data_IF_846893654463
#
_entry.id   IF_846893654463
#
_cell.length_a   1.000
_cell.length_b   1.000
_cell.length_c   1.000
_cell.angle_alpha   90.00
_cell.angle_beta   90.00
_cell.angle_gamma   90.00
#
_symmetry.space_group_name_H-M   'P 1'
#
loop_
_entity.id
_entity.type
_entity.pdbx_description
1 polymer ?
#
# COMPACT_ATOMS: atom_id res chain seq x y z
N UNK A 1 -0.99 9.66 -28.24
CA UNK A 1 0.00 9.38 -27.04
C UNK A 1 -0.22 7.54 -26.80
N UNK A 2 0.57 7.21 -26.01
CA UNK A 2 0.54 5.72 -26.11
C UNK A 2 -0.47 5.80 -24.68
N UNK A 3 -1.61 4.63 -24.86
CA UNK A 3 -2.24 4.44 -23.10
C UNK A 3 -1.33 3.86 -22.53
N UNK A 4 -0.79 4.52 -21.44
CA UNK A 4 -0.42 3.71 -20.55
C UNK A 4 -0.91 3.07 -19.47
N UNK A 5 -1.00 1.99 -18.83
CA UNK A 5 -1.32 1.06 -17.93
C UNK A 5 -0.49 0.55 -16.89
N UNK A 6 -0.91 0.79 -15.67
CA UNK A 6 -0.01 0.24 -14.70
C UNK A 6 1.51 1.59 -14.49
N UNK A 7 1.07 2.50 -13.93
CA UNK A 7 1.88 3.57 -14.04
C UNK A 7 3.14 3.89 -13.16
N UNK A 8 4.51 3.58 -13.63
CA UNK A 8 5.74 3.93 -12.07
C UNK A 8 5.45 5.01 -11.22
N UNK A 9 6.25 5.47 -10.22
CA UNK A 9 6.71 6.00 -9.56
C UNK A 9 7.17 7.58 -10.54
N UNK A 10 7.05 8.53 -10.45
CA UNK A 10 7.72 9.48 -10.88
C UNK A 10 8.38 10.06 -10.36
N UNK A 11 9.65 11.14 -10.39
CA UNK A 11 10.71 11.35 -9.91
C UNK A 11 10.48 11.88 -8.28
N UNK A 12 9.07 12.94 -8.57
CA UNK A 12 8.55 12.88 -7.11
C UNK A 12 8.19 12.44 -5.99
N UNK A 13 7.33 10.81 -6.88
CA UNK A 13 7.04 9.92 -5.79
C UNK A 13 8.36 9.41 -5.91
N UNK A 14 9.19 8.73 -6.16
CA UNK A 14 10.65 8.66 -5.84
C UNK A 14 11.08 9.30 -4.65
N UNK A 15 11.20 10.26 -4.23
CA UNK A 15 11.35 11.14 -3.24
C UNK A 15 10.52 11.06 -1.98
N UNK A 16 9.48 10.67 -2.46
CA UNK A 16 8.62 10.95 -1.40
C UNK A 16 8.70 9.00 -0.46
N UNK A 17 8.61 8.03 -1.74
CA UNK A 17 9.32 6.91 -0.86
C UNK A 17 10.31 6.86 -0.42
N UNK A 18 11.56 7.65 -0.76
CA UNK A 18 12.79 8.02 -0.36
C UNK A 18 13.01 8.80 1.08
N UNK A 19 12.41 10.41 1.16
CA UNK A 19 11.75 10.25 2.46
C UNK A 19 11.05 9.44 3.60
N UNK A 20 9.95 8.30 3.28
CA UNK A 20 9.27 7.54 4.11
C UNK A 20 10.68 6.89 4.96
N UNK A 21 11.59 6.07 3.58
CA UNK A 21 12.25 5.73 4.53
C UNK A 21 13.49 6.08 5.30
N UNK A 22 14.13 7.60 4.73
CA UNK A 22 14.63 8.08 6.11
C UNK A 22 13.64 8.36 7.13
N UNK A 23 12.57 8.31 7.33
CA UNK A 23 11.29 8.34 8.26
C UNK A 23 11.45 6.99 9.26
N UNK A 24 11.49 5.92 8.64
CA UNK A 24 11.67 4.75 9.34
C UNK A 24 12.55 4.65 9.99
N UNK A 25 14.08 5.42 9.46
CA UNK A 25 15.15 5.09 10.38
C UNK A 25 15.32 5.44 11.20
N UNK A 26 14.59 7.04 11.25
CA UNK A 26 14.88 8.13 12.05
C UNK A 26 14.22 7.67 13.19
N UNK A 27 12.41 6.90 13.12
CA UNK A 27 11.81 6.04 14.04
C UNK A 27 12.13 5.24 14.49
N UNK A 28 13.03 4.18 14.00
CA UNK A 28 13.91 3.24 14.90
C UNK A 28 15.01 3.60 15.76
N UNK A 29 16.01 4.42 15.41
CA UNK A 29 16.70 5.73 15.78
C UNK A 29 16.07 5.90 17.09
N UNK A 30 14.78 6.17 17.43
CA UNK A 30 14.24 7.10 18.48
C UNK A 30 13.33 6.18 19.39
N UNK A 31 13.43 5.03 18.92
CA UNK A 31 12.44 3.55 19.45
C UNK A 31 10.83 4.06 19.91
N UNK A 32 10.62 5.20 18.53
CA UNK A 32 8.99 5.12 18.71
C UNK A 32 7.83 4.44 18.54
N UNK A 33 7.61 3.93 19.92
CA UNK A 33 6.41 2.95 20.05
C UNK A 33 5.33 3.28 19.19
N UNK A 34 5.10 3.95 18.36
CA UNK A 34 3.76 4.35 17.59
C UNK A 34 4.09 3.62 16.14
N UNK A 35 5.62 3.19 16.41
CA UNK A 35 5.87 2.75 14.83
C UNK A 35 6.49 1.44 15.07
N UNK A 36 6.90 0.87 15.72
CA UNK A 36 8.20 -0.06 16.56
C UNK A 36 7.75 -1.26 15.75
N UNK A 37 6.07 -1.91 15.79
CA UNK A 37 5.50 -2.23 14.55
C UNK A 37 6.08 -2.85 12.75
N UNK A 38 5.85 -1.81 12.46
CA UNK A 38 6.01 -1.17 11.24
C UNK A 38 7.68 -1.42 11.01
N UNK A 39 8.23 -1.40 11.79
CA UNK A 39 10.23 -1.76 11.96
C UNK A 39 10.17 -2.98 11.87
N UNK A 40 9.40 -4.10 12.37
CA UNK A 40 9.56 -5.23 12.44
C UNK A 40 8.06 -6.06 11.83
N UNK A 41 7.66 -6.07 10.38
CA UNK A 41 6.50 -6.68 10.26
C UNK A 41 6.67 -7.99 10.15
N UNK A 42 5.69 -9.10 10.73
CA UNK A 42 5.87 -10.30 10.20
C UNK A 42 5.08 -10.40 9.03
N UNK A 43 4.48 -9.74 8.36
CA UNK A 43 4.28 -9.89 6.63
C UNK A 43 4.05 -8.59 6.23
N UNK A 44 4.69 -8.35 5.23
CA UNK A 44 4.70 -7.30 3.82
C UNK A 44 3.71 -7.35 2.72
N UNK A 45 1.81 -7.16 2.57
CA UNK A 45 1.38 -6.93 1.50
C UNK A 45 1.99 -5.80 0.85
N UNK A 46 2.07 -6.22 -0.33
CA UNK A 46 1.95 -4.80 -1.60
C UNK A 46 1.03 -4.94 -2.61
N UNK A 47 0.15 -4.35 -3.35
CA UNK A 47 -0.38 -3.96 -4.06
C UNK A 47 0.57 -4.53 -5.42
N UNK A 48 -0.34 -5.24 -6.79
CA UNK A 48 0.84 -5.12 -7.26
C UNK A 48 0.92 -4.89 -8.37
N UNK A 49 0.63 -3.25 -8.56
CA UNK A 49 1.34 -1.78 -9.11
C UNK A 49 2.06 -1.33 -8.72
N UNK A 50 2.92 -1.56 -10.06
CA UNK A 50 3.75 -1.21 -10.27
C UNK A 50 4.79 0.26 -9.24
N UNK A 51 3.83 1.08 -8.73
CA UNK A 51 3.99 2.24 -8.02
C UNK A 51 4.09 1.85 -6.77
N UNK A 52 3.48 0.94 -6.19
CA UNK A 52 3.48 0.41 -5.06
C UNK A 52 4.13 -0.46 -4.77
N UNK A 53 4.72 -1.68 -5.46
CA UNK A 53 5.65 -2.45 -5.28
C UNK A 53 7.30 -1.48 -5.37
N UNK A 54 7.76 -0.70 -6.58
CA UNK A 54 8.50 0.11 -6.09
C UNK A 54 8.64 1.18 -4.83
N UNK A 55 7.35 1.80 -4.31
CA UNK A 55 7.28 2.28 -2.38
C UNK A 55 7.56 1.62 -1.89
N UNK A 56 7.48 0.41 -2.33
CA UNK A 56 7.63 -0.84 -0.54
C UNK A 56 9.43 -1.15 -0.82
N UNK A 57 9.74 -1.22 -2.13
CA UNK A 57 11.40 -1.29 -1.89
C UNK A 57 11.95 -0.53 -1.53
N UNK A 58 11.57 0.86 -1.81
CA UNK A 58 12.30 2.10 -1.73
C UNK A 58 12.21 2.33 -0.50
N UNK A 59 11.10 2.27 0.78
CA UNK A 59 10.56 2.92 1.62
C UNK A 59 11.13 1.82 2.82
N UNK A 60 10.65 0.90 2.45
CA UNK A 60 10.24 -0.60 3.42
C UNK A 60 11.34 -1.75 2.92
N UNK A 61 12.37 -1.85 2.34
CA UNK A 61 12.78 -2.69 1.55
C UNK A 61 14.16 -2.52 2.59
N UNK A 62 15.02 -1.68 2.86
CA UNK A 62 16.30 -1.53 3.92
C UNK A 62 15.81 -2.04 5.49
N UNK A 63 14.13 -1.80 5.60
CA UNK A 63 14.02 -2.67 6.93
C UNK A 63 14.24 -3.55 7.08
N UNK A 64 13.32 -3.96 5.89
CA UNK A 64 12.57 -5.25 5.65
C UNK A 64 14.15 -6.45 5.92
N UNK A 65 14.95 -5.94 5.03
CA UNK A 65 16.08 -6.69 4.96
C UNK A 65 16.97 -6.52 5.83
N UNK A 66 16.72 -5.55 7.11
CA UNK A 66 18.20 -5.03 7.88
C UNK A 66 18.66 -6.40 8.59
N UNK A 67 18.16 -7.77 9.19
CA UNK A 67 18.16 -8.05 10.32
C UNK A 67 19.28 -9.47 9.45
N UNK A 68 18.38 -9.88 8.65
CA UNK A 68 19.00 -11.44 7.78
C UNK A 68 19.47 -10.98 6.72
N UNK A 69 19.63 -10.02 5.92
CA UNK A 69 20.13 -9.63 4.51
C UNK A 69 18.67 -9.92 3.77
N UNK A 70 17.92 -10.87 4.28
CA UNK A 70 16.53 -10.92 2.85
C UNK A 70 15.67 -10.58 3.66
N UNK A 71 14.19 -10.34 2.99
CA UNK A 71 13.11 -9.66 3.12
C UNK A 71 12.39 -10.67 2.31
N UNK A 72 11.03 -10.84 2.94
CA UNK A 72 9.76 -11.29 2.11
C UNK A 72 8.84 -10.36 2.21
N UNK A 73 7.95 -10.01 0.49
CA UNK A 73 6.70 -9.40 0.29
C UNK A 73 5.51 -9.97 -0.35
N UNK A 74 4.40 -9.97 0.02
CA UNK A 74 3.89 -10.84 -0.68
C UNK A 74 2.72 -9.78 -1.47
N UNK A 75 2.24 -10.14 -2.63
CA UNK A 75 1.67 -9.56 -3.99
C UNK A 75 0.12 -9.94 -3.78
N UNK A 76 -0.64 -8.93 -3.04
CA UNK A 76 -1.69 -8.88 -2.95
C UNK A 76 -2.84 -8.03 -3.66
N UNK A 77 -3.39 -9.02 -4.74
CA UNK A 77 -4.46 -8.22 -5.77
C UNK A 77 -5.41 -7.51 -5.44
N UNK A 78 -5.89 -7.58 -3.91
CA UNK A 78 -6.94 -7.43 -3.28
C UNK A 78 -6.87 -5.79 -2.89
N UNK A 79 -5.64 -5.42 -2.64
CA UNK A 79 -5.06 -4.54 -2.39
C UNK A 79 -4.77 -3.32 -3.15
N UNK A 80 -4.96 -3.36 -4.54
CA UNK A 80 -4.79 -2.69 -5.64
C UNK A 80 -6.05 -1.72 -5.74
N UNK A 81 -5.73 -0.08 -6.00
CA UNK A 81 -6.59 0.62 -6.40
C UNK A 81 -7.82 0.76 -6.80
N UNK A 82 -8.95 1.40 -6.43
CA UNK A 82 -10.15 0.86 -7.25
C UNK A 82 -10.03 1.86 -8.85
N UNK A 83 -10.69 0.62 -9.57
CA UNK A 83 -10.52 1.29 -10.94
C UNK A 83 -11.61 1.83 -11.20
N UNK A 84 -11.52 3.35 -11.70
CA UNK A 84 -12.55 4.34 -11.97
C UNK A 84 -12.94 4.05 -13.76
N UNK A 85 -13.92 4.56 -14.45
CA UNK A 85 -14.29 4.76 -15.62
C UNK A 85 -12.88 5.50 -16.47
N UNK A 86 -12.53 5.05 -17.19
CA UNK A 86 -11.55 5.38 -17.84
C UNK A 86 -9.81 5.50 -17.53
N UNK A 87 -10.03 4.71 -16.43
CA UNK A 87 -8.91 4.86 -15.36
C UNK A 87 -7.97 3.59 -15.56
N UNK A 88 -7.06 3.44 -16.83
CA UNK A 88 -6.32 2.69 -17.29
C UNK A 88 -4.69 2.22 -16.39
N UNK A 89 -4.61 3.69 -15.54
CA UNK A 89 -3.28 3.44 -14.81
C UNK A 89 -3.87 2.16 -13.45
N UNK A 90 -4.85 1.86 -13.57
CA UNK A 90 -5.23 0.54 -12.71
C UNK A 90 -5.43 -0.77 -12.87
N UNK A 91 -5.18 -0.96 -14.26
CA UNK A 91 -5.09 -2.21 -14.96
C UNK A 91 -3.33 -2.68 -15.20
N UNK A 92 -3.00 -3.49 -15.07
CA UNK A 92 -1.75 -4.18 -15.78
C UNK A 92 -1.78 -5.33 -17.02
N UNK A 93 -0.80 -5.34 -17.62
CA UNK A 93 -0.96 -6.16 -18.91
C UNK A 93 0.15 -7.31 -18.56
N UNK A 94 0.62 -7.67 -16.96
CA UNK A 94 1.70 -8.27 -16.95
C UNK A 94 0.76 -9.76 -15.52
N UNK A 95 1.22 -10.46 -15.57
CA UNK A 95 0.47 -11.46 -14.32
C UNK A 95 2.20 -11.83 -13.80
N UNK A 96 1.62 -12.68 -12.68
CA UNK A 96 3.20 -13.33 -11.92
C UNK A 96 4.18 -12.92 -11.93
N UNK A 97 5.44 -13.40 -12.46
CA UNK A 97 6.69 -12.55 -12.38
C UNK A 97 6.96 -11.69 -13.14
N UNK A 98 5.91 -11.69 -13.86
CA UNK A 98 6.03 -10.30 -15.09
C UNK A 98 5.77 -9.19 -14.58
N UNK A 99 4.66 -8.81 -13.43
CA UNK A 99 4.48 -7.76 -12.54
C UNK A 99 6.45 -7.46 -11.83
N UNK A 100 7.14 -8.04 -11.24
CA UNK A 100 8.13 -7.99 -10.57
C UNK A 100 9.29 -7.73 -11.67
N UNK A 101 9.08 -8.39 -12.61
CA UNK A 101 9.70 -7.86 -13.88
C UNK A 101 9.74 -6.39 -14.61
N UNK A 102 8.51 -5.69 -14.50
CA UNK A 102 8.31 -4.81 -15.15
C UNK A 102 8.64 -3.56 -13.66
N UNK A 103 8.29 -4.25 -12.83
CA UNK A 103 8.34 -3.04 -11.55
C UNK A 103 9.77 -2.66 -11.39
N UNK A 104 11.24 -3.58 -12.09
CA UNK A 104 12.26 -3.77 -11.63
C UNK A 104 12.96 -2.47 -12.85
N UNK A 105 12.36 -3.27 -13.89
CA UNK A 105 12.85 -2.36 -15.13
C UNK A 105 12.46 -1.08 -15.42
N UNK A 106 11.10 -0.66 -14.68
CA UNK A 106 10.52 0.70 -14.40
C UNK A 106 11.62 1.12 -13.29
N UNK A 107 11.63 0.65 -12.26
CA UNK A 107 12.51 0.78 -10.90
C UNK A 107 14.26 1.62 -11.15
N UNK A 108 14.58 0.35 -12.35
CA UNK A 108 15.75 0.92 -12.52
C UNK A 108 15.91 1.88 -13.96
N UNK A 109 14.89 2.66 -14.48
CA UNK A 109 14.65 3.52 -15.40
C UNK A 109 14.83 5.25 -14.83
N UNK A 110 13.90 4.83 -13.31
CA UNK A 110 13.65 6.14 -12.10
C UNK A 110 14.54 6.65 -11.30
N UNK A 111 15.79 5.40 -11.20
CA UNK A 111 17.01 5.79 -11.02
C UNK A 111 18.36 5.99 -12.20
N UNK A 112 18.16 6.22 -13.38
CA UNK A 112 19.02 6.32 -14.53
C UNK A 112 19.89 5.02 -14.29
N UNK A 113 20.06 4.24 -14.04
CA UNK A 113 20.75 2.78 -13.37
C UNK A 113 21.95 3.15 -12.28
N UNK A 114 21.86 4.34 -11.80
CA UNK A 114 22.67 4.81 -11.29
C UNK A 114 23.01 4.07 -9.17
N UNK A 115 21.51 4.16 -8.96
CA UNK A 115 21.07 3.53 -7.47
C UNK A 115 21.77 2.19 -7.55
N UNK A 116 22.41 1.96 -7.14
CA UNK A 116 23.03 0.37 -7.01
C UNK A 116 22.16 -0.24 -5.45
N UNK A 117 22.02 0.75 -4.57
CA UNK A 117 21.51 0.49 -2.88
C UNK A 117 20.20 -0.25 -3.32
N UNK A 118 19.84 0.58 -3.98
CA UNK A 118 17.99 0.07 -4.37
C UNK A 118 17.92 -1.04 -4.96
N UNK A 119 18.31 -0.71 -5.71
CA UNK A 119 18.39 -2.24 -6.91
C UNK A 119 18.96 -4.16 -6.39
N UNK A 120 20.13 -3.60 -5.48
CA UNK A 120 20.70 -4.52 -4.18
C UNK A 120 19.68 -4.71 -3.23
N UNK A 121 18.12 -4.08 -3.08
CA UNK A 121 17.45 -4.55 -2.10
C UNK A 121 16.32 -4.85 -2.70
N UNK A 122 16.12 -4.59 -4.04
CA UNK A 122 15.32 -5.17 -4.72
C UNK A 122 15.90 -6.44 -4.65
N UNK A 123 16.69 -6.90 -5.31
CA UNK A 123 17.44 -8.23 -5.58
C UNK A 123 17.46 -9.19 -4.43
N UNK A 124 17.78 -8.54 -2.99
CA UNK A 124 17.40 -8.96 -1.71
C UNK A 124 15.93 -9.30 -1.19
N UNK A 125 14.73 -8.79 -2.01
CA UNK A 125 13.47 -9.30 -1.56
C UNK A 125 13.11 -11.00 -2.11
N UNK A 126 12.98 -11.48 -1.76
CA UNK A 126 11.25 -12.45 -2.01
C UNK A 126 10.02 -11.68 -2.26
N UNK A 127 9.40 -12.12 -3.61
CA UNK A 127 7.94 -11.89 -3.67
C UNK A 127 7.30 -13.26 -3.84
N UNK A 128 6.95 -13.23 -2.99
CA UNK A 128 5.23 -14.10 -3.05
C UNK A 128 4.34 -13.76 -4.37
N UNK A 129 4.60 -14.27 -5.28
CA UNK A 129 3.01 -13.68 -6.33
C UNK A 129 2.25 -14.49 -6.96
N UNK A 130 1.79 -15.15 -6.11
CA UNK A 130 0.46 -16.12 -6.52
C UNK A 130 -0.80 -15.56 -6.55
N UNK A 131 -0.96 -14.85 -5.61
CA UNK A 131 -2.21 -13.90 -5.89
C UNK A 131 -2.39 -13.18 -7.34
N UNK A 132 -1.13 -12.95 -7.90
CA UNK A 132 -1.26 -12.40 -9.20
C UNK A 132 -0.69 -13.42 -10.47
N UNK A 133 -0.86 -14.47 -9.72
CA UNK A 133 -0.40 -15.70 -11.27
C UNK A 133 -1.38 -15.92 -12.46
N UNK A 134 -2.96 -15.22 -12.52
CA UNK A 134 -3.95 -14.91 -13.03
C UNK A 134 -3.80 -13.69 -13.24
N UNK A 135 -4.87 -13.24 -14.22
CA UNK A 135 -5.77 -11.53 -14.25
C UNK A 135 -6.18 -11.26 -13.15
N UNK A 136 -5.49 -10.45 -12.20
CA UNK A 136 -6.19 -9.55 -10.79
C UNK A 136 -6.08 -8.39 -10.84
N UNK A 137 -7.11 -7.88 -12.25
CA UNK A 137 -7.67 -6.29 -12.51
C UNK A 137 -8.96 -7.01 -13.40
N UNK A 138 -10.08 -5.92 -13.18
CA UNK A 138 -11.16 -6.34 -14.41
C UNK A 138 -11.25 -5.23 -15.51
N UNK A 139 -11.48 -6.38 -16.07
CA UNK A 139 -11.40 -6.26 -17.40
C UNK A 139 -11.98 -5.50 -17.97
N UNK A 140 -13.38 -4.71 -17.47
CA UNK A 140 -14.49 -3.95 -17.49
C UNK A 140 -13.65 -2.52 -18.03
N UNK A 141 -14.65 -1.63 -17.73
CA UNK A 141 -14.17 -0.23 -17.92
C UNK A 141 -14.06 0.42 -17.11
N UNK A 142 -14.71 0.12 -15.70
CA UNK A 142 -14.60 0.35 -14.41
C UNK A 142 -14.81 -0.98 -13.07
N UNK A 143 -14.28 -1.04 -12.10
CA UNK A 143 -14.96 -2.15 -10.80
C UNK A 143 -16.13 -1.37 -10.62
N UNK A 144 -17.61 -2.43 -10.55
CA UNK A 144 -18.85 -1.93 -10.12
C UNK A 144 -18.60 -1.78 -8.00
N UNK A 145 -19.67 -1.46 -7.77
CA UNK A 145 -19.85 -1.08 -6.52
C UNK A 145 -19.89 -2.28 -6.17
N UNK A 146 -21.01 -3.53 -5.98
CA UNK A 146 -20.41 -4.31 -5.61
C UNK A 146 -19.44 -5.55 -5.65
N UNK A 147 -18.48 -5.41 -6.88
CA UNK A 147 -17.22 -6.35 -7.25
C UNK A 147 -16.42 -5.22 -6.00
N UNK A 148 -16.28 -4.34 -6.28
CA UNK A 148 -15.23 -3.06 -5.08
C UNK A 148 -15.79 -3.64 -3.51
N UNK A 149 -16.82 -3.96 -3.17
CA UNK A 149 -17.72 -4.74 -2.05
C UNK A 149 -17.05 -5.69 -2.06
N UNK A 150 -16.89 -6.90 -2.23
CA UNK A 150 -16.62 -8.21 -2.15
C UNK A 150 -14.73 -8.12 -2.27
N UNK A 151 -14.18 -8.02 -2.71
CA UNK A 151 -12.92 -7.66 -2.89
C UNK A 151 -12.45 -6.89 -1.48
N UNK A 152 -13.55 -5.90 -0.93
CA UNK A 152 -13.15 -4.92 0.08
C UNK A 152 -13.25 -6.25 1.29
N UNK A 153 -14.11 -6.94 1.08
CA UNK A 153 -14.40 -7.84 2.14
C UNK A 153 -13.15 -9.04 2.37
N UNK A 154 -12.90 -9.82 0.70
CA UNK A 154 -11.52 -10.96 0.77
C UNK A 154 -10.56 -10.20 1.83
N UNK A 155 -10.13 -8.65 0.79
CA UNK A 155 -8.82 -7.84 1.50
C UNK A 155 -9.01 -8.06 2.97
N UNK A 156 -10.19 -7.65 3.95
CA UNK A 156 -10.42 -7.43 5.32
C UNK A 156 -10.18 -8.84 5.58
N UNK A 157 -10.79 -9.54 5.18
CA UNK A 157 -10.67 -11.42 5.34
C UNK A 157 -9.22 -11.91 6.10
N UNK A 158 -8.62 -11.69 4.76
CA UNK A 158 -6.89 -12.24 4.95
C UNK A 158 -6.62 -11.61 5.73
N UNK A 159 -6.78 -10.25 6.35
CA UNK A 159 -5.87 -9.70 6.99
C UNK A 159 -6.55 -10.17 8.99
N UNK A 160 -7.73 -10.02 9.01
CA UNK A 160 -8.62 -10.64 10.32
C UNK A 160 -7.93 -12.27 10.43
N UNK A 161 -7.97 -13.10 9.35
CA UNK A 161 -7.46 -14.56 9.38
C UNK A 161 -6.23 -14.48 9.15
N UNK A 162 -5.00 -13.68 8.71
CA UNK A 162 -3.93 -13.94 8.75
C UNK A 162 -3.07 -14.32 10.34
N UNK A 163 -2.33 -15.37 9.85
CA UNK A 163 -1.93 -16.09 11.32
C UNK A 163 -0.28 -14.68 11.47
N UNK A 164 -0.80 -13.72 10.95
CA UNK A 164 0.27 -12.72 11.09
C UNK A 164 -0.08 -11.45 12.33
N UNK A 165 0.44 -11.15 13.80
CA UNK A 165 -0.41 -10.52 14.28
C UNK A 165 -0.07 -8.92 14.21
N UNK A 166 1.36 -8.43 13.21
CA UNK A 166 1.70 -7.24 12.54
C UNK A 166 1.90 -7.53 11.34
N UNK A 167 1.30 -6.48 10.79
CA UNK A 167 1.33 -6.87 8.52
C UNK A 167 1.35 -5.64 8.70
N UNK A 168 2.02 -5.07 7.34
CA UNK A 168 2.06 -3.71 6.69
C UNK A 168 1.53 -4.19 5.05
N UNK A 169 0.62 -3.64 5.28
CA UNK A 169 -0.01 -2.96 3.51
C UNK A 169 0.19 -1.84 2.85
N UNK A 170 0.78 -2.26 1.42
CA UNK A 170 0.99 -1.07 0.66
C UNK A 170 0.07 -0.67 -0.33
N UNK A 171 -0.75 -0.26 -0.43
CA UNK A 171 -1.38 0.15 -1.74
C UNK A 171 -1.98 1.63 -1.38
N UNK A 172 -3.14 1.71 -2.01
CA UNK A 172 -3.54 3.07 -2.72
C UNK A 172 -4.67 3.85 -1.79
N UNK A 173 -4.57 5.44 -2.11
CA UNK A 173 -5.26 6.22 -1.06
C UNK A 173 -6.98 6.32 -1.36
N UNK A 174 -7.40 5.77 -2.20
CA UNK A 174 -8.56 6.08 -2.40
C UNK A 174 -9.24 4.61 -2.01
N UNK A 175 -8.25 3.72 -2.40
CA UNK A 175 -9.23 1.43 -1.68
C UNK A 175 -9.01 1.77 -0.11
N UNK A 176 -7.56 2.48 0.47
CA UNK A 176 -7.84 2.57 1.96
C UNK A 176 -8.66 3.47 2.77
N UNK A 177 -9.20 4.73 2.10
CA UNK A 177 -10.55 5.70 1.98
C UNK A 177 -11.85 4.50 2.36
N UNK A 178 -11.88 3.80 1.26
CA UNK A 178 -13.22 2.99 1.11
C UNK A 178 -12.66 2.00 2.12
N UNK A 179 -11.74 1.49 2.35
CA UNK A 179 -11.59 -0.03 3.30
C UNK A 179 -12.18 1.14 5.24
N UNK A 180 -11.72 1.97 5.16
CA UNK A 180 -11.99 2.81 6.61
C UNK A 180 -13.93 3.04 6.81
N UNK A 181 -14.00 3.90 5.44
CA UNK A 181 -15.78 4.28 5.62
C UNK A 181 -16.54 2.72 5.48
N UNK A 182 -15.77 1.54 5.35
CA UNK A 182 -16.61 0.31 5.17
C UNK A 182 -16.47 -0.83 6.54
N UNK A 183 -14.94 -0.08 7.15
CA UNK A 183 -14.67 -1.43 8.52
C UNK A 183 -14.43 -0.49 9.75
N UNK A 184 -14.80 0.47 9.54
CA UNK A 184 -14.59 1.48 11.20
C UNK A 184 -15.33 0.74 12.10
N UNK A 185 -15.36 0.73 13.12
CA UNK A 185 -16.21 0.15 14.48
C UNK A 185 -16.83 1.76 14.51
N UNK A 186 -18.06 1.23 15.13
CA UNK A 186 -19.36 2.18 15.69
C UNK A 186 -18.40 3.11 17.01
N UNK A 187 -18.12 2.22 18.12
CA UNK A 187 -17.01 3.08 19.08
C UNK A 187 -16.09 3.41 18.81
N UNK A 188 -14.99 2.96 17.84
CA UNK A 188 -14.01 3.80 17.13
C UNK A 188 -14.79 5.46 16.96
N UNK A 189 -15.86 5.60 15.32
CA UNK A 189 -16.39 6.65 15.36
C UNK A 189 -16.87 7.55 16.70
N UNK A 190 -17.58 7.23 17.56
CA UNK A 190 -18.47 7.54 18.74
C UNK A 190 -16.75 8.30 19.71
N UNK A 191 -15.41 7.67 19.68
CA UNK A 191 -14.64 8.21 20.63
C UNK A 191 -13.31 8.87 19.99
N UNK A 192 -13.19 9.02 18.31
CA UNK A 192 -12.67 9.77 17.46
C UNK A 192 -12.81 10.23 16.80
N UNK A 193 -14.43 11.32 16.51
CA UNK A 193 -15.07 11.48 15.53
C UNK A 193 -14.31 12.12 14.59
N UNK A 194 -13.72 13.17 15.08
CA UNK A 194 -12.98 13.78 14.00
C UNK A 194 -12.11 13.37 13.26
N UNK A 195 -10.76 12.16 13.32
CA UNK A 195 -10.25 11.15 12.88
C UNK A 195 -11.12 10.38 12.04
N UNK A 196 -11.65 9.51 12.56
CA UNK A 196 -12.60 8.66 11.89
C UNK A 196 -13.45 9.70 10.41
N UNK A 197 -14.28 10.91 10.91
CA UNK A 197 -14.58 11.58 9.61
C UNK A 197 -13.36 11.63 8.86
N UNK A 198 -12.25 12.31 9.35
CA UNK A 198 -11.33 12.57 8.37
C UNK A 198 -10.89 11.42 7.11
N UNK A 199 -10.71 10.74 8.01
CA UNK A 199 -10.21 9.44 7.46
C UNK A 199 -10.67 8.80 6.28
N UNK A 200 -12.04 8.73 6.01
CA UNK A 200 -13.03 8.57 5.64
C UNK A 200 -13.40 9.49 4.47
N UNK A 201 -13.61 10.46 4.50
CA UNK A 201 -13.65 11.86 3.38
C UNK A 201 -12.19 12.24 2.75
N UNK A 202 -10.72 11.88 3.82
CA UNK A 202 -10.03 12.30 2.89
C UNK A 202 -8.72 11.47 2.51
N UNK A 203 -7.87 11.60 2.01
CA UNK A 203 -6.65 10.71 1.41
C UNK A 203 -5.89 10.59 1.84
N UNK A 204 -4.82 9.34 2.11
CA UNK A 204 -3.23 9.54 3.24
C UNK A 204 -2.75 9.93 2.06
N UNK A 205 -2.08 11.25 2.88
CA UNK A 205 -0.90 11.96 1.56
C UNK A 205 -0.17 10.32 0.84
N UNK A 206 0.39 10.96 -0.07
CA UNK A 206 1.69 10.02 -0.80
C UNK A 206 2.82 9.25 -0.28
N UNK A 207 2.46 8.18 0.42
CA UNK A 207 3.62 7.93 1.30
C UNK A 207 3.74 8.16 2.48
N UNK A 208 2.34 8.37 2.76
CA UNK A 208 1.83 8.54 4.40
C UNK A 208 1.16 7.10 4.88
N UNK A 209 0.90 6.65 6.51
CA UNK A 209 1.63 6.15 6.89
C UNK A 209 0.35 5.98 7.68
N UNK A 210 -0.68 5.48 7.84
CA UNK A 210 -1.89 4.86 8.99
C UNK A 210 -1.63 3.13 9.96
N UNK A 211 -1.40 3.53 10.80
CA UNK A 211 -1.58 2.32 11.77
C UNK A 211 -2.85 2.12 12.39
N UNK A 212 -3.29 0.69 12.17
CA UNK A 212 -4.48 0.32 12.80
C UNK A 212 -4.43 -0.90 13.31
N UNK A 213 -5.69 -0.86 14.32
CA UNK A 213 -5.67 -1.99 15.22
C UNK A 213 -7.11 -2.58 14.84
N UNK A 214 -6.99 -3.81 14.40
CA UNK A 214 -7.77 -4.91 14.19
C UNK A 214 -8.58 -5.78 15.06
N UNK A 215 -10.08 -6.27 15.09
CA UNK A 215 -10.24 -6.82 16.20
C UNK A 215 -11.33 -8.06 15.46
N UNK A 216 -10.29 -9.50 15.45
CA UNK A 216 -11.03 -10.70 14.59
C UNK A 216 -12.54 -11.17 14.71
N UNK A 217 -13.01 -10.90 16.42
CA UNK A 217 -14.05 -11.32 17.24
C UNK A 217 -14.91 -10.59 16.74
N UNK A 218 -15.33 -9.40 15.91
CA UNK A 218 -16.00 -8.68 15.45
C UNK A 218 -16.45 -9.03 13.91
N UNK A 219 -15.38 -10.12 13.41
CA UNK A 219 -15.39 -10.34 12.36
C UNK A 219 -15.88 -9.11 11.04
N UNK A 220 -15.96 -9.42 9.44
CA UNK A 220 -16.18 -8.14 8.61
C UNK A 220 -17.37 -7.27 8.46
N UNK A 221 -18.26 -7.77 9.28
CA UNK A 221 -19.66 -7.22 8.83
C UNK A 221 -19.44 -6.21 10.52
N UNK A 222 -18.66 -6.20 11.63
CA UNK A 222 -19.09 -5.64 13.08
C UNK A 222 -18.16 -4.71 12.90
N UNK A 223 -17.55 -4.16 11.77
CA UNK A 223 -16.89 -3.20 12.05
C UNK A 223 -15.24 -3.28 12.36
N UNK A 224 -14.01 -4.26 12.32
CA UNK A 224 -13.55 -4.84 12.70
C UNK A 224 -11.99 -3.83 13.25
N UNK A 225 -11.85 -2.74 12.48
CA UNK A 225 -10.87 -1.83 12.91
C UNK A 225 -11.41 -0.87 13.93
N UNK A 226 -11.05 -1.26 15.51
CA UNK A 226 -11.43 -0.48 16.61
C UNK A 226 -10.46 0.55 16.89
N UNK A 227 -9.09 0.44 16.13
CA UNK A 227 -8.31 1.52 16.17
C UNK A 227 -7.55 1.94 15.25
N UNK A 228 -7.65 3.31 14.67
CA UNK A 228 -7.08 4.13 13.67
C UNK A 228 -5.76 5.29 14.02
N UNK A 229 -4.95 5.15 14.00
CA UNK A 229 -3.57 6.27 14.08
C UNK A 229 -2.93 7.19 12.92
N UNK A 230 -2.54 8.34 12.80
CA UNK A 230 -1.44 8.71 11.68
C UNK A 230 -0.50 8.79 11.79
N UNK A 231 0.82 8.09 11.42
CA UNK A 231 2.07 7.97 12.08
C UNK A 231 2.79 8.70 11.06
N UNK A 232 4.29 8.82 11.26
CA UNK A 232 5.12 9.51 10.67
C UNK A 232 4.89 11.14 9.97
N UNK A 233 4.43 12.00 10.67
CA UNK A 233 4.30 13.12 10.21
C UNK A 233 2.75 12.54 9.24
N UNK A 234 2.19 11.66 8.96
CA UNK A 234 0.86 12.21 7.49
C UNK A 234 -0.07 12.97 7.89
N UNK A 235 -0.55 13.29 6.60
CA UNK A 235 -1.51 13.77 6.84
C UNK A 235 -2.22 13.60 5.70
N UNK A 236 -3.44 14.40 6.13
CA UNK A 236 -5.18 13.56 5.22
C UNK A 236 -5.28 14.81 4.25
N UNK A 237 -5.25 14.61 2.55
CA UNK A 237 -5.21 15.62 1.95
C UNK A 237 -6.98 15.29 0.93
N UNK A 238 -7.41 16.71 1.09
CA UNK A 238 -8.48 16.86 0.11
C UNK A 238 -8.27 16.29 -1.51
N UNK A 239 -9.45 15.89 -1.98
CA UNK A 239 -9.81 15.80 -3.15
C UNK A 239 -9.19 16.68 -4.49
N UNK A 240 -8.41 16.59 -4.75
CA UNK A 240 -7.63 17.61 -5.97
C UNK A 240 -6.16 18.21 -5.50
N UNK A 241 -5.79 18.02 -4.55
CA UNK A 241 -4.35 18.24 -4.22
C UNK A 241 -2.84 17.17 -4.79
N UNK A 242 -3.68 16.10 -5.21
CA UNK A 242 -2.67 14.80 -5.88
C UNK A 242 -2.78 14.37 -7.18
N UNK A 243 -3.62 15.64 -7.83
CA UNK A 243 -4.07 15.10 -9.53
C UNK A 243 -2.90 15.85 -10.26
N UNK A 244 -2.56 17.01 -10.14
CA UNK A 244 -1.19 17.26 -11.13
C UNK A 244 0.78 17.02 -10.12
N UNK A 245 0.28 15.98 -9.21
CA UNK A 245 1.12 15.41 -8.58
C UNK A 245 2.37 14.47 -8.94
N UNK A 246 1.52 13.45 -9.38
CA UNK A 246 1.57 11.99 -9.43
C UNK A 246 1.64 11.05 -10.88
N UNK A 247 1.47 12.62 -12.06
CA UNK A 247 1.52 11.80 -13.22
C UNK A 247 2.25 12.40 -14.22
N UNK A 248 3.47 12.43 -14.34
CA UNK A 248 4.20 12.83 -15.66
C UNK A 248 5.22 12.13 -16.21
#
# INVERSE_FOLDING_TARGET
MARTTDHPLSSKGRQQAEALSRRLVQAGKQADAAVEQLLHPEAVYVSPLSRAIQTAVIALGPTVTKQTGLGEMVLMANAREKQNFGGLDTRSTKIGVDVLQNSLNELRALYDGEDGEVLQTFSNLRFDAHDVEDRWWFDGMAESPSEMKDRMQEFMSQLLYSPHRTMVVVGHSHFFRAVFRAFLSEDFCAENQDLATAICSKKLMNCGVARVELDPKRGITGGPIIGAELVLETRLDADGAGLMACCA
#
